data_IF_113145102177
#
_entry.id   IF_113145102177
#
_cell.length_a   1.000
_cell.length_b   1.000
_cell.length_c   1.000
_cell.angle_alpha   90.00
_cell.angle_beta   90.00
_cell.angle_gamma   90.00
#
_symmetry.space_group_name_H-M   'P 1'
#
loop_
_entity.id
_entity.type
_entity.pdbx_description
1 polymer ?
#
# COMPACT_ATOMS: atom_id res chain seq x y z
N UNK A 1 -12.37 41.92 -36.46
CA UNK A 1 -11.57 40.47 -35.76
C UNK A 1 -13.07 39.66 -35.74
N UNK A 2 -13.09 38.68 -36.84
CA UNK A 2 -13.36 37.67 -37.01
C UNK A 2 -13.11 36.65 -36.77
N UNK A 3 -14.69 36.65 -35.93
CA UNK A 3 -14.72 34.78 -35.58
C UNK A 3 -15.01 33.67 -36.53
N UNK A 4 -14.09 33.22 -37.19
CA UNK A 4 -13.81 32.15 -38.10
C UNK A 4 -15.12 30.86 -37.38
N UNK A 5 -16.38 31.20 -37.85
CA UNK A 5 -17.32 30.01 -37.19
C UNK A 5 -16.41 28.34 -37.62
N UNK A 6 -16.17 27.78 -37.17
CA UNK A 6 -15.67 26.30 -37.63
C UNK A 6 -17.02 25.58 -37.51
N UNK A 7 -17.38 25.19 -39.00
CA UNK A 7 -18.68 24.68 -39.14
C UNK A 7 -18.13 22.76 -38.94
N UNK A 8 -18.44 22.32 -37.35
CA UNK A 8 -17.84 21.00 -37.27
C UNK A 8 -19.00 20.60 -37.61
N UNK A 9 -18.15 19.62 -38.54
CA UNK A 9 -19.13 18.71 -39.37
C UNK A 9 -19.27 17.80 -37.96
N UNK A 10 -20.62 17.16 -38.16
CA UNK A 10 -20.95 16.31 -36.82
C UNK A 10 -20.16 15.12 -37.18
N UNK A 11 -19.52 14.50 -38.22
CA UNK A 11 -18.92 13.38 -38.45
C UNK A 11 -17.97 13.42 -37.71
N UNK A 12 -17.33 14.49 -37.72
CA UNK A 12 -15.70 14.24 -37.19
C UNK A 12 -15.53 14.64 -35.36
N UNK A 13 -16.83 14.85 -34.94
CA UNK A 13 -17.23 14.52 -33.48
C UNK A 13 -16.97 13.38 -33.02
N UNK A 14 -18.25 12.46 -34.33
CA UNK A 14 -18.47 10.99 -33.75
C UNK A 14 -17.39 10.45 -33.52
N UNK A 15 -16.24 10.83 -34.68
CA UNK A 15 -14.83 9.84 -34.87
C UNK A 15 -13.89 10.40 -33.86
N UNK A 16 -14.38 11.44 -33.38
CA UNK A 16 -13.45 11.66 -31.70
C UNK A 16 -13.65 11.59 -30.50
N UNK A 17 -15.20 10.74 -30.73
CA UNK A 17 -15.53 10.45 -29.42
C UNK A 17 -15.41 8.97 -29.73
N UNK A 18 -15.37 8.25 -30.94
CA UNK A 18 -15.26 6.68 -30.56
C UNK A 18 -13.65 6.81 -30.69
N UNK A 19 -12.57 7.00 -31.41
CA UNK A 19 -11.20 7.14 -30.86
C UNK A 19 -10.92 7.29 -29.45
N UNK A 20 -11.66 8.27 -28.84
CA UNK A 20 -11.24 8.42 -27.22
C UNK A 20 -11.96 7.32 -26.04
N UNK A 21 -12.87 6.78 -26.78
CA UNK A 21 -14.06 5.81 -26.46
C UNK A 21 -12.92 4.46 -26.27
N UNK A 22 -12.33 4.07 -27.75
CA UNK A 22 -11.75 3.01 -28.02
C UNK A 22 -10.37 3.02 -26.92
N UNK A 23 -9.60 4.08 -26.76
CA UNK A 23 -8.39 4.49 -26.32
C UNK A 23 -8.23 4.14 -24.95
N UNK A 24 -9.64 4.93 -24.93
CA UNK A 24 -10.01 4.99 -22.34
C UNK A 24 -10.51 3.44 -22.49
N UNK A 25 -11.47 2.58 -23.46
CA UNK A 25 -11.44 1.21 -23.14
C UNK A 25 -10.96 -0.12 -22.81
N UNK A 26 -9.70 0.80 -23.82
CA UNK A 26 -8.26 -0.43 -23.85
C UNK A 26 -6.96 0.17 -23.01
N UNK A 27 -7.42 1.03 -22.25
CA UNK A 27 -6.58 1.45 -21.11
C UNK A 27 -7.15 0.75 -19.69
N UNK A 28 -8.16 0.66 -19.61
CA UNK A 28 -9.44 0.28 -18.58
C UNK A 28 -9.35 -0.94 -18.37
N UNK A 29 -9.33 -1.63 -19.76
CA UNK A 29 -8.76 -3.34 -19.15
C UNK A 29 -7.28 -4.11 -18.77
N UNK A 30 -6.40 -2.98 -19.51
CA UNK A 30 -4.77 -3.30 -18.49
C UNK A 30 -4.90 -3.16 -17.16
N UNK A 31 -6.13 -2.61 -16.59
CA UNK A 31 -5.62 -2.47 -15.26
C UNK A 31 -5.85 -4.36 -14.13
N UNK A 32 -4.33 -4.69 -13.64
CA UNK A 32 -4.68 -5.77 -13.00
C UNK A 32 -5.88 -5.55 -12.17
N UNK A 33 -6.60 -6.40 -11.96
CA UNK A 33 -8.21 -6.30 -10.87
C UNK A 33 -7.56 -7.17 -9.82
N UNK A 34 -6.17 -8.05 -9.58
CA UNK A 34 -5.96 -8.52 -8.86
C UNK A 34 -5.08 -8.07 -7.38
N UNK A 35 -4.35 -6.92 -7.85
CA UNK A 35 -3.58 -6.47 -6.93
C UNK A 35 -3.95 -5.41 -6.28
N UNK A 36 -3.96 -5.36 -4.50
CA UNK A 36 -4.29 -4.93 -3.73
C UNK A 36 -3.28 -4.16 -3.48
N UNK A 37 -3.26 -2.53 -3.54
CA UNK A 37 -2.36 -1.64 -3.09
C UNK A 37 -2.17 -1.26 -1.84
N UNK A 38 -1.55 -1.95 -0.73
CA UNK A 38 -1.33 -1.79 0.73
C UNK A 38 -1.27 0.01 0.82
N UNK A 39 -1.79 0.42 2.33
CA UNK A 39 -1.88 1.51 2.72
C UNK A 39 -0.42 2.16 3.22
N UNK A 40 0.10 2.14 3.71
CA UNK A 40 1.28 2.29 3.96
C UNK A 40 1.57 3.10 5.20
N UNK A 41 1.85 3.03 6.35
CA UNK A 41 2.08 3.57 7.42
C UNK A 41 3.13 3.33 7.77
N UNK A 42 3.88 4.42 8.89
CA UNK A 42 5.67 4.57 9.44
C UNK A 42 5.46 4.81 10.85
N UNK A 43 6.02 4.23 11.75
CA UNK A 43 5.97 4.29 13.09
C UNK A 43 6.82 3.87 13.90
N UNK A 44 7.11 4.50 15.59
CA UNK A 44 8.04 3.73 16.07
C UNK A 44 7.58 2.54 16.43
N UNK A 45 7.85 1.52 16.68
CA UNK A 45 7.63 -0.11 17.21
C UNK A 45 7.90 0.50 19.12
N UNK A 46 6.38 -0.36 19.52
CA UNK A 46 5.84 0.51 20.95
C UNK A 46 6.42 -0.98 21.65
N UNK A 47 6.26 -2.23 21.01
CA UNK A 47 5.96 -3.27 22.09
C UNK A 47 6.28 -4.42 20.21
N UNK A 48 7.57 -5.76 20.88
CA UNK A 48 6.93 -6.87 19.97
C UNK A 48 6.48 -7.91 20.72
N UNK A 49 5.49 -8.80 20.32
CA UNK A 49 4.83 -9.44 21.37
C UNK A 49 5.83 -10.94 21.74
N UNK A 50 6.01 -11.58 22.42
CA UNK A 50 6.66 -12.67 23.08
C UNK A 50 6.89 -13.92 22.11
N UNK A 51 5.97 -13.83 21.15
CA UNK A 51 5.86 -14.85 19.97
C UNK A 51 6.68 -14.35 18.24
N UNK A 52 7.11 -12.96 18.64
CA UNK A 52 6.75 -12.34 17.49
C UNK A 52 5.48 -12.37 16.23
N UNK A 53 4.69 -12.33 16.43
CA UNK A 53 3.47 -13.00 16.21
C UNK A 53 2.43 -11.42 15.52
N UNK A 54 2.73 -10.43 16.97
CA UNK A 54 1.98 -8.98 16.79
C UNK A 54 3.21 -8.06 17.29
N UNK A 55 2.88 -7.03 17.16
CA UNK A 55 3.94 -5.79 17.10
C UNK A 55 2.74 -4.46 17.27
N UNK A 56 3.01 -3.56 18.47
CA UNK A 56 2.20 -2.23 19.13
C UNK A 56 3.54 -1.59 17.93
N UNK A 57 3.00 -0.32 17.66
CA UNK A 57 3.72 1.36 16.81
C UNK A 57 2.35 2.20 17.04
N UNK A 58 3.67 3.40 17.51
CA UNK A 58 3.39 4.58 17.60
C UNK A 58 3.31 5.03 16.27
N UNK A 59 1.96 5.24 15.05
CA UNK A 59 2.40 5.68 14.08
C UNK A 59 2.48 7.37 14.16
N UNK A 60 3.15 7.67 13.05
CA UNK A 60 3.79 9.26 12.93
C UNK A 60 2.62 9.97 12.68
N UNK A 61 2.69 11.11 12.70
CA UNK A 61 1.51 11.86 13.06
C UNK A 61 1.01 11.86 13.42
N UNK A 62 -0.14 12.98 13.85
CA UNK A 62 -0.84 12.96 15.39
C UNK A 62 -1.91 11.42 15.40
N UNK A 63 -1.64 10.70 14.92
CA UNK A 63 -2.18 9.19 14.30
C UNK A 63 -2.21 8.17 16.02
N UNK A 64 -3.24 8.31 16.47
CA UNK A 64 -3.19 7.58 17.36
C UNK A 64 -2.27 5.67 17.35
N UNK A 65 -1.67 5.18 18.67
CA UNK A 65 -0.76 3.74 18.32
C UNK A 65 -2.04 2.60 17.87
N UNK A 66 -1.59 1.77 17.77
CA UNK A 66 -1.97 0.44 16.81
C UNK A 66 -0.79 -0.62 17.05
N UNK A 67 -2.22 -1.50 17.22
CA UNK A 67 -1.70 -3.33 16.88
C UNK A 67 -1.92 -3.62 15.92
N UNK A 68 -0.87 -4.69 15.23
CA UNK A 68 -0.97 -5.52 14.17
C UNK A 68 -0.80 -6.82 14.33
N UNK A 69 -1.36 -7.60 14.11
CA UNK A 69 -0.82 -9.13 13.90
C UNK A 69 -0.12 -9.05 12.81
N UNK A 70 0.95 -10.33 12.84
CA UNK A 70 2.17 -10.27 12.13
C UNK A 70 2.56 -11.91 11.93
N UNK A 71 2.23 -12.24 10.06
CA UNK A 71 2.34 -13.42 9.72
C UNK A 71 3.75 -13.55 8.72
N UNK A 72 3.88 -14.33 8.42
CA UNK A 72 4.97 -14.76 7.30
C UNK A 72 4.63 -13.59 5.98
N UNK A 73 5.48 -12.56 5.92
CA UNK A 73 5.25 -11.43 5.37
C UNK A 73 6.79 -11.51 4.68
N UNK A 74 7.02 -10.34 3.68
CA UNK A 74 8.50 -9.70 2.82
C UNK A 74 8.74 -8.86 3.48
N UNK A 75 9.98 -8.62 3.73
CA UNK A 75 10.20 -7.73 4.91
C UNK A 75 11.80 -7.57 4.36
N UNK A 76 12.12 -5.79 3.97
CA UNK A 76 13.03 -5.28 3.80
C UNK A 76 13.97 -5.15 5.03
N UNK A 77 15.35 -5.97 4.79
CA UNK A 77 16.32 -5.34 5.52
C UNK A 77 17.41 -3.80 5.69
N UNK A 78 18.26 -3.51 6.44
CA UNK A 78 18.84 -2.46 6.87
C UNK A 78 19.35 -1.55 5.56
N UNK A 79 19.89 -2.85 4.70
CA UNK A 79 20.92 -3.26 4.13
C UNK A 79 19.75 -2.29 2.60
N UNK A 80 18.82 -2.19 2.53
CA UNK A 80 18.02 -2.99 1.11
C UNK A 80 17.26 -3.90 0.98
N UNK A 81 17.73 -4.95 0.95
CA UNK A 81 17.63 -6.32 0.83
C UNK A 81 16.27 -6.88 1.05
N UNK A 82 15.30 -7.47 0.33
CA UNK A 82 14.11 -8.09 0.39
C UNK A 82 14.46 -9.80 0.59
N UNK A 83 13.61 -10.23 2.00
CA UNK A 83 13.57 -11.15 2.25
C UNK A 83 12.37 -11.81 2.06
N UNK A 84 11.56 -13.25 2.67
CA UNK A 84 10.81 -13.79 2.25
C UNK A 84 10.06 -14.61 3.35
N UNK A 85 10.79 -14.95 4.68
CA UNK A 85 11.39 -15.77 5.50
C UNK A 85 11.34 -14.89 7.08
N UNK A 86 10.79 -15.95 7.69
CA UNK A 86 10.83 -15.12 9.20
C UNK A 86 12.15 -15.37 9.51
N UNK A 87 12.75 -15.15 11.07
CA UNK A 87 12.08 -13.64 11.48
C UNK A 87 12.64 -12.55 10.87
N UNK A 88 11.70 -11.35 11.37
CA UNK A 88 11.84 -9.90 10.36
C UNK A 88 13.00 -9.27 11.44
N UNK A 89 13.69 -9.27 10.69
CA UNK A 89 15.18 -8.35 12.22
C UNK A 89 14.67 -7.39 12.89
N UNK A 90 14.21 -6.02 12.09
CA UNK A 90 13.35 -5.09 12.92
C UNK A 90 12.22 -5.79 14.27
N UNK A 91 12.08 -6.81 13.82
CA UNK A 91 10.37 -6.81 14.53
C UNK A 91 10.70 -8.38 15.53
N UNK A 92 12.22 -8.36 16.15
CA UNK A 92 12.03 -9.74 16.98
C UNK A 92 11.57 -9.92 18.11
N UNK A 93 11.30 -11.03 18.63
CA UNK A 93 10.78 -11.04 19.74
C UNK A 93 10.70 -9.95 21.42
N UNK A 94 10.06 -9.56 21.49
CA UNK A 94 10.43 -8.53 23.06
C UNK A 94 10.98 -7.19 22.59
N UNK A 95 11.56 -7.27 21.00
CA UNK A 95 11.98 -5.31 21.16
C UNK A 95 11.35 -4.57 20.77
N UNK A 96 11.44 -3.57 21.28
CA UNK A 96 10.63 -2.34 20.98
C UNK A 96 11.63 -1.20 20.47
N UNK A 97 11.03 0.38 20.29
CA UNK A 97 12.04 1.52 19.92
C UNK A 97 12.04 2.11 18.08
N UNK A 98 12.25 0.48 17.75
CA UNK A 98 12.57 1.07 16.21
C UNK A 98 11.22 1.66 15.13
N UNK A 99 12.08 2.00 14.47
CA UNK A 99 11.45 3.16 13.46
C UNK A 99 10.81 2.12 12.11
N UNK A 100 9.61 1.90 11.38
CA UNK A 100 9.93 1.26 10.61
C UNK A 100 8.55 1.50 9.82
N UNK A 101 8.54 1.26 8.53
CA UNK A 101 7.54 1.28 7.72
C UNK A 101 7.02 0.34 7.15
N UNK A 102 5.50 0.03 7.19
CA UNK A 102 4.64 -1.36 6.70
C UNK A 102 3.67 -1.03 5.55
N UNK A 103 3.13 -1.91 4.83
CA UNK A 103 2.16 -1.94 4.13
C UNK A 103 1.15 -2.70 4.95
N UNK A 104 -0.42 -2.44 4.88
CA UNK A 104 -1.10 -2.39 5.58
C UNK A 104 -2.71 -3.54 4.27
N UNK A 105 -2.75 -4.05 4.14
CA UNK A 105 -4.15 -4.28 3.28
C UNK A 105 -5.42 -4.60 4.72
N UNK A 106 -6.24 -3.39 4.06
CA UNK A 106 -7.65 -3.29 5.17
C UNK A 106 -8.70 -4.99 4.18
N UNK A 107 -8.62 -5.94 4.81
CA UNK A 107 -9.41 -6.56 4.13
C UNK A 107 -11.00 -6.83 5.02
N UNK A 108 -12.16 -6.79 4.06
CA UNK A 108 -13.28 -6.61 4.52
C UNK A 108 -14.11 -7.83 4.00
N UNK A 109 -14.49 -8.48 5.02
CA UNK A 109 -15.72 -9.45 4.89
C UNK A 109 -17.15 -8.93 5.41
N UNK A 110 -18.50 -9.27 4.93
CA UNK A 110 -19.86 -8.95 5.67
C UNK A 110 -19.63 -9.35 6.95
N UNK A 111 -18.61 -10.64 7.58
CA UNK A 111 -19.00 -11.10 8.67
C UNK A 111 -17.57 -10.36 9.86
N UNK A 112 -16.53 -9.55 8.61
CA UNK A 112 -15.54 -9.80 9.54
C UNK A 112 -14.29 -8.87 8.47
N UNK A 113 -13.95 -8.04 9.50
CA UNK A 113 -13.24 -6.85 8.96
C UNK A 113 -11.34 -6.62 9.97
N UNK A 114 -10.42 -6.84 8.97
CA UNK A 114 -9.33 -6.77 9.97
C UNK A 114 -7.65 -6.10 8.65
N UNK A 115 -7.24 -5.76 9.61
CA UNK A 115 -5.77 -5.52 8.87
C UNK A 115 -5.21 -6.24 8.52
N UNK A 116 -4.41 -6.93 7.31
CA UNK A 116 -3.48 -8.05 7.17
C UNK A 116 -2.20 -6.76 6.96
N UNK A 117 -0.64 -7.02 7.64
CA UNK A 117 0.42 -6.58 7.09
C UNK A 117 0.84 -7.31 6.16
N UNK A 118 0.92 -6.35 4.82
CA UNK A 118 1.12 -7.11 3.54
C UNK A 118 2.88 -7.13 3.35
N UNK A 119 3.63 -6.31 4.24
CA UNK A 119 4.97 -6.12 4.03
C UNK A 119 5.39 -5.36 5.37
N UNK A 120 7.23 -5.64 5.44
CA UNK A 120 7.70 -4.73 6.83
C UNK A 120 8.95 -4.18 5.69
N UNK A 121 9.40 -2.76 6.44
CA UNK A 121 10.47 -2.28 5.55
C UNK A 121 11.37 -1.54 6.88
N UNK A 122 12.32 -2.71 6.99
CA UNK A 122 13.34 -1.67 8.52
C UNK A 122 14.71 -1.15 7.78
N UNK A 123 14.19 -0.37 6.53
CA UNK A 123 15.24 0.04 6.02
C UNK A 123 15.76 1.42 7.26
N UNK A 124 14.73 1.98 7.67
CA UNK A 124 14.53 3.09 9.05
C UNK A 124 14.57 2.62 10.20
N UNK A 125 14.69 1.45 10.78
CA UNK A 125 14.85 0.28 11.89
C UNK A 125 16.01 1.11 12.61
N UNK A 126 16.32 2.32 12.79
CA UNK A 126 17.17 2.82 14.29
C UNK A 126 16.92 2.30 15.45
N UNK A 127 17.67 1.34 15.89
CA UNK A 127 17.36 0.76 17.45
C UNK A 127 18.70 1.03 18.24
#
# INVERSE_FOLDING_TARGET
MEIRKIKSKPALLVVACLVVAGVGFGIGHTLPTDTATPQVFQGTVSAVGVNGDKFGVSLDGRQPGKSFGLGAVPWKDTNGTWHDRSPIDCLKPLSQGQHIRFGVVHVNDPDFSTDLVAWVDCSNATG
#
